data_IF_062945493790
#
_entry.id   IF_062945493790
#
_cell.length_a   1.000
_cell.length_b   1.000
_cell.length_c   1.000
_cell.angle_alpha   90.00
_cell.angle_beta   90.00
_cell.angle_gamma   90.00
#
_symmetry.space_group_name_H-M   'P 1'
#
loop_
_entity.id
_entity.type
_entity.pdbx_description
1 polymer ?
#
# COMPACT_ATOMS: atom_id res chain seq x y z
N UNK A 1 -11.42 -6.24 -42.31
CA UNK A 1 -11.43 -5.53 -43.47
C UNK A 1 -11.69 -3.93 -43.48
N UNK A 2 -12.55 -3.68 -42.32
CA UNK A 2 -13.10 -2.37 -42.14
C UNK A 2 -12.31 -1.30 -41.01
N UNK A 3 -11.31 -2.09 -40.33
CA UNK A 3 -10.59 -0.83 -39.64
C UNK A 3 -9.31 -0.91 -40.41
N UNK A 4 -8.64 -1.31 -41.38
CA UNK A 4 -7.55 -1.17 -42.37
C UNK A 4 -7.81 0.17 -42.99
N UNK A 5 -9.21 -0.37 -43.63
CA UNK A 5 -9.67 1.34 -43.85
C UNK A 5 -9.56 2.11 -43.90
N UNK A 6 -10.06 2.40 -42.47
CA UNK A 6 -9.84 3.93 -41.37
C UNK A 6 -8.03 4.26 -40.94
N UNK A 7 -7.54 3.36 -41.17
CA UNK A 7 -5.83 3.41 -40.76
C UNK A 7 -5.40 4.27 -41.97
N UNK A 8 -6.08 4.45 -43.33
CA UNK A 8 -5.30 5.02 -44.61
C UNK A 8 -6.36 6.60 -44.83
N UNK A 9 -6.98 6.75 -43.74
CA UNK A 9 -7.38 8.50 -43.86
C UNK A 9 -6.88 9.69 -42.92
N UNK A 10 -6.25 8.61 -42.09
CA UNK A 10 -5.53 9.32 -40.90
C UNK A 10 -4.41 10.62 -41.60
N UNK A 11 -3.94 11.97 -41.30
CA UNK A 11 -3.43 12.37 -41.65
C UNK A 11 -1.66 12.17 -41.09
N UNK A 12 -0.63 11.48 -41.86
CA UNK A 12 0.05 10.92 -41.89
C UNK A 12 0.77 11.50 -40.35
N UNK A 13 0.94 13.15 -40.23
CA UNK A 13 1.33 13.34 -38.72
C UNK A 13 0.50 12.92 -37.44
N UNK A 14 -0.81 12.44 -37.74
CA UNK A 14 -1.31 11.58 -36.55
C UNK A 14 -1.05 10.38 -36.33
N UNK A 15 -0.49 9.76 -37.21
CA UNK A 15 -0.12 8.14 -37.30
C UNK A 15 1.46 8.01 -36.51
N UNK A 16 2.27 9.37 -36.79
CA UNK A 16 3.46 9.08 -36.53
C UNK A 16 3.32 10.23 -34.67
N UNK A 17 2.10 11.12 -34.49
CA UNK A 17 2.28 11.11 -33.30
C UNK A 17 1.52 9.82 -32.28
N UNK A 18 0.90 9.11 -32.91
CA UNK A 18 0.20 7.75 -31.90
C UNK A 18 1.60 6.77 -32.03
N UNK A 19 2.21 6.52 -32.97
CA UNK A 19 3.75 5.41 -32.53
C UNK A 19 4.07 5.72 -31.61
N UNK A 20 4.93 7.44 -31.41
CA UNK A 20 5.54 8.03 -30.80
C UNK A 20 5.10 8.19 -29.30
N UNK A 21 3.31 8.24 -28.86
CA UNK A 21 2.85 8.43 -27.95
C UNK A 21 2.36 7.01 -27.10
N UNK A 22 2.37 5.99 -28.27
CA UNK A 22 1.90 4.67 -27.94
C UNK A 22 3.31 4.21 -27.13
N UNK A 23 4.55 3.93 -27.26
CA UNK A 23 5.67 3.53 -26.20
C UNK A 23 5.25 4.39 -24.87
N UNK A 24 5.52 5.32 -25.12
CA UNK A 24 5.52 6.56 -23.62
C UNK A 24 4.06 6.22 -22.89
N UNK A 25 2.94 5.82 -23.08
CA UNK A 25 1.67 5.47 -22.79
C UNK A 25 2.30 3.83 -21.98
N UNK A 26 2.43 3.09 -22.51
CA UNK A 26 2.79 2.14 -22.18
C UNK A 26 3.59 1.75 -21.29
N UNK A 27 4.67 2.63 -20.96
CA UNK A 27 5.83 2.82 -20.18
C UNK A 27 5.03 3.16 -19.17
N UNK A 28 4.10 4.57 -18.82
CA UNK A 28 3.83 4.78 -17.88
C UNK A 28 2.87 3.69 -17.39
N UNK A 29 2.39 3.32 -17.62
CA UNK A 29 1.17 1.75 -17.30
C UNK A 29 1.81 1.07 -16.48
N UNK A 30 3.11 0.15 -16.96
CA UNK A 30 3.85 -0.70 -16.65
C UNK A 30 4.34 -0.05 -14.95
N UNK A 31 4.86 1.46 -15.27
CA UNK A 31 5.69 1.80 -14.03
C UNK A 31 4.47 1.88 -12.77
N UNK A 32 3.13 2.33 -13.40
CA UNK A 32 1.66 2.28 -12.46
C UNK A 32 1.83 0.98 -11.99
N UNK A 33 1.61 -0.17 -12.57
CA UNK A 33 1.41 -1.04 -12.13
C UNK A 33 2.22 -1.71 -11.10
N UNK A 34 3.38 -1.60 -11.68
CA UNK A 34 4.94 -2.09 -10.03
C UNK A 34 4.55 -1.07 -9.13
N UNK A 35 4.36 -0.12 -9.13
CA UNK A 35 4.10 0.92 -7.95
C UNK A 35 2.53 0.21 -6.94
N UNK A 36 1.83 0.11 -8.33
CA UNK A 36 0.56 -0.46 -7.65
C UNK A 36 0.58 -1.41 -6.78
N UNK A 37 1.57 -2.56 -7.23
CA UNK A 37 1.63 -4.25 -6.43
C UNK A 37 2.67 -4.20 -5.17
N UNK A 38 3.49 -2.86 -5.35
CA UNK A 38 4.01 -2.35 -3.72
C UNK A 38 3.86 -2.00 -3.00
N UNK A 39 2.41 -0.89 -3.11
CA UNK A 39 1.42 -0.43 -2.51
C UNK A 39 0.92 -1.36 -1.72
N UNK A 40 0.14 -2.51 -2.32
CA UNK A 40 -0.71 -3.21 -1.95
C UNK A 40 -0.51 -4.40 -0.98
N UNK A 41 1.64 -5.00 -1.50
CA UNK A 41 1.98 -5.18 -0.65
C UNK A 41 2.54 -4.95 0.80
N UNK A 42 2.77 -3.48 0.35
CA UNK A 42 2.92 -3.22 1.91
C UNK A 42 1.54 -3.10 3.21
N UNK A 43 0.71 -2.37 2.53
CA UNK A 43 -0.80 -2.32 3.04
C UNK A 43 -0.95 -3.91 3.70
N UNK A 44 -0.75 -4.80 3.20
CA UNK A 44 -1.41 -6.63 3.33
C UNK A 44 -0.28 -6.59 4.35
N UNK A 45 0.73 -6.88 4.41
CA UNK A 45 2.28 -6.65 5.40
C UNK A 45 1.91 -5.54 6.57
N UNK A 46 1.75 -4.43 6.36
CA UNK A 46 0.89 -3.59 7.71
C UNK A 46 -0.42 -4.20 8.19
N UNK A 47 -1.28 -4.91 7.29
CA UNK A 47 -2.56 -5.24 8.47
C UNK A 47 -1.95 -6.94 8.84
N UNK A 48 -0.86 -7.48 8.13
CA UNK A 48 -0.80 -8.96 9.12
C UNK A 48 0.23 -8.73 10.05
N UNK A 49 1.12 -7.63 10.11
CA UNK A 49 2.35 -7.43 11.25
C UNK A 49 1.91 -8.01 12.46
N UNK A 50 0.52 -7.32 12.83
CA UNK A 50 0.10 -7.52 14.03
C UNK A 50 0.13 -9.12 15.14
N UNK A 51 -0.70 -10.42 13.80
CA UNK A 51 -1.09 -10.97 14.13
C UNK A 51 0.53 -12.04 14.53
N UNK A 52 0.97 -11.79 13.44
CA UNK A 52 2.63 -12.54 13.03
C UNK A 52 3.31 -11.83 14.59
N UNK A 53 3.23 -11.00 14.74
CA UNK A 53 3.89 -10.26 16.02
C UNK A 53 3.05 -10.91 17.09
N UNK A 54 2.18 -10.90 17.43
CA UNK A 54 1.37 -11.68 18.34
C UNK A 54 1.73 -13.07 18.65
N UNK A 55 2.37 -13.86 17.63
CA UNK A 55 2.78 -15.10 17.53
C UNK A 55 3.76 -15.16 17.84
N UNK A 56 4.88 -14.20 17.31
CA UNK A 56 6.12 -14.54 18.15
C UNK A 56 6.49 -14.10 19.36
N UNK A 57 5.44 -13.51 20.07
CA UNK A 57 5.30 -12.83 21.52
C UNK A 57 4.65 -14.15 22.14
N UNK A 58 3.89 -14.85 22.12
CA UNK A 58 3.20 -15.97 22.71
C UNK A 58 4.67 -17.12 22.70
N UNK A 59 5.12 -17.57 21.46
CA UNK A 59 6.26 -17.98 21.61
C UNK A 59 7.25 -18.04 22.23
N UNK A 60 7.85 -16.55 22.00
CA UNK A 60 8.93 -15.83 23.29
C UNK A 60 8.05 -16.04 24.46
N UNK A 61 7.26 -16.09 24.78
CA UNK A 61 6.76 -16.49 26.33
C UNK A 61 6.52 -16.99 26.64
N UNK A 62 6.63 -18.45 25.78
CA UNK A 62 6.76 -20.24 26.28
C UNK A 62 8.11 -20.44 26.46
N UNK A 63 9.09 -19.83 26.31
CA UNK A 63 10.50 -20.34 26.53
C UNK A 63 10.67 -20.44 24.98
N UNK A 64 10.52 -20.45 23.66
CA UNK A 64 10.76 -20.10 22.68
C UNK A 64 12.27 -19.37 22.45
N UNK A 65 13.49 -19.82 22.06
CA UNK A 65 14.05 -19.11 21.19
C UNK A 65 13.76 -18.06 20.56
N UNK A 66 14.71 -17.23 20.18
CA UNK A 66 13.57 -16.14 18.75
C UNK A 66 14.00 -16.41 17.49
N UNK A 67 15.20 -17.65 17.29
CA UNK A 67 14.96 -18.49 15.83
C UNK A 67 13.90 -19.50 15.89
N UNK A 68 13.81 -20.35 16.94
CA UNK A 68 12.89 -21.00 17.26
C UNK A 68 11.72 -20.49 16.81
N UNK A 69 11.02 -19.35 17.27
CA UNK A 69 10.24 -18.84 17.37
C UNK A 69 9.56 -18.00 16.02
N UNK A 70 10.51 -17.33 15.57
CA UNK A 70 10.98 -16.95 13.80
C UNK A 70 10.39 -18.20 12.59
N UNK A 71 11.27 -19.53 12.84
CA UNK A 71 10.87 -20.28 12.22
C UNK A 71 9.79 -21.02 11.96
N UNK A 72 9.41 -21.26 13.19
CA UNK A 72 8.01 -21.89 13.90
C UNK A 72 7.05 -21.12 12.66
N UNK A 73 6.90 -19.51 12.91
CA UNK A 73 6.20 -18.67 12.60
C UNK A 73 5.84 -18.61 10.81
N UNK A 74 7.23 -18.87 10.24
CA UNK A 74 7.69 -18.64 9.14
C UNK A 74 6.82 -20.34 8.65
N UNK A 75 6.82 -21.52 9.38
CA UNK A 75 6.63 -22.66 8.98
C UNK A 75 5.01 -22.48 8.74
N UNK A 76 4.05 -22.07 9.84
CA UNK A 76 2.78 -22.14 9.92
C UNK A 76 2.11 -21.41 9.60
N UNK A 77 2.49 -19.67 9.16
CA UNK A 77 2.06 -18.29 9.06
C UNK A 77 1.38 -18.58 7.65
N UNK A 78 0.19 -18.17 7.50
CA UNK A 78 0.45 -17.64 6.35
C UNK A 78 0.00 -16.14 6.12
N UNK A 79 -0.08 -15.86 4.85
CA UNK A 79 0.05 -14.42 4.18
C UNK A 79 1.46 -13.82 3.82
N UNK A 80 1.39 -12.27 3.58
CA UNK A 80 2.68 -12.17 3.25
C UNK A 80 4.18 -11.61 4.32
N UNK A 81 3.54 -11.77 5.18
CA UNK A 81 4.69 -11.68 6.39
C UNK A 81 5.23 -12.92 6.66
N UNK A 82 4.49 -13.91 6.74
CA UNK A 82 4.70 -15.27 7.03
C UNK A 82 6.12 -15.94 5.87
N UNK A 83 5.20 -15.40 4.42
CA UNK A 83 6.61 -15.82 3.48
C UNK A 83 7.60 -14.96 3.49
N UNK A 84 7.94 -13.79 3.81
CA UNK A 84 9.06 -12.60 4.04
C UNK A 84 9.68 -13.61 5.05
N UNK A 85 9.56 -13.75 6.53
CA UNK A 85 9.94 -14.87 7.13
C UNK A 85 10.57 -16.32 6.93
N UNK A 86 9.96 -16.72 5.96
CA UNK A 86 10.09 -17.96 5.52
C UNK A 86 11.67 -17.70 4.60
N UNK A 87 11.80 -16.45 3.64
CA UNK A 87 12.72 -16.05 3.04
C UNK A 87 13.83 -15.43 4.36
N UNK A 88 13.38 -14.66 5.24
CA UNK A 88 14.61 -14.47 6.06
C UNK A 88 14.91 -15.60 6.60
N UNK A 89 14.29 -17.00 7.37
CA UNK A 89 14.77 -18.28 7.89
C UNK A 89 15.57 -18.65 6.63
N UNK A 90 15.88 -18.62 5.52
CA UNK A 90 16.25 -19.14 4.34
C UNK A 90 17.98 -18.68 4.44
N UNK A 91 18.05 -17.69 4.55
CA UNK A 91 19.14 -16.93 4.88
C UNK A 91 19.92 -16.73 5.98
N UNK A 92 19.65 -17.08 7.05
CA UNK A 92 20.27 -17.40 8.14
C UNK A 92 20.26 -18.95 7.86
N UNK A 93 19.70 -20.20 7.84
CA UNK A 93 20.38 -21.53 6.68
C UNK A 93 21.38 -21.63 6.12
N UNK A 94 21.50 -20.03 5.49
CA UNK A 94 22.66 -20.05 4.82
C UNK A 94 23.92 -19.32 5.28
N UNK A 95 23.54 -18.95 6.36
CA UNK A 95 24.99 -18.82 7.10
C UNK A 95 24.85 -16.81 7.86
N UNK A 96 23.66 -16.05 7.45
CA UNK A 96 23.52 -15.08 7.79
C UNK A 96 23.35 -15.04 9.02
N UNK A 97 23.52 -14.33 9.61
CA UNK A 97 23.20 -14.02 11.18
C UNK A 97 21.72 -13.69 11.26
N UNK A 98 20.92 -13.88 12.35
CA UNK A 98 19.23 -13.50 12.26
C UNK A 98 19.30 -12.26 12.32
N UNK A 99 20.49 -11.42 13.28
CA UNK A 99 20.01 -10.19 13.33
C UNK A 99 20.01 -8.96 11.66
N UNK A 100 21.06 -9.70 11.10
CA UNK A 100 21.50 -9.22 9.84
C UNK A 100 20.33 -9.54 9.08
N UNK A 101 19.74 -10.93 8.85
CA UNK A 101 18.85 -11.75 8.16
C UNK A 101 17.36 -10.65 8.39
N UNK A 102 17.12 -10.16 9.71
CA UNK A 102 16.14 -9.61 9.67
C UNK A 102 15.73 -7.95 9.54
N UNK A 103 17.06 -7.33 9.94
CA UNK A 103 17.53 -5.98 9.04
C UNK A 103 18.00 -6.18 7.47
N UNK A 104 18.03 -6.49 7.20
CA UNK A 104 17.42 -6.69 5.30
C UNK A 104 16.43 -6.71 4.80
N UNK A 105 15.57 -7.67 5.64
CA UNK A 105 14.37 -7.40 5.87
C UNK A 105 13.63 -6.14 6.11
N UNK A 106 13.66 -5.61 7.26
CA UNK A 106 13.30 -4.12 7.23
C UNK A 106 13.63 -3.43 6.39
N UNK A 107 14.76 -3.28 5.81
CA UNK A 107 15.27 -2.23 4.79
C UNK A 107 14.50 -2.65 3.92
N UNK A 108 14.14 -3.63 3.29
CA UNK A 108 13.85 -4.25 2.22
C UNK A 108 12.27 -3.53 2.03
N UNK A 109 11.40 -3.94 2.96
CA UNK A 109 10.01 -3.54 3.64
C UNK A 109 9.37 -2.40 3.37
N UNK A 110 10.57 -1.46 3.80
CA UNK A 110 10.39 0.29 4.02
C UNK A 110 9.35 0.38 4.57
N UNK A 111 8.67 -0.01 5.39
CA UNK A 111 7.85 0.39 6.62
C UNK A 111 8.29 0.28 8.06
N UNK A 112 8.19 1.31 8.44
CA UNK A 112 8.41 2.10 10.33
C UNK A 112 7.97 0.79 11.38
N UNK A 113 6.95 0.28 10.75
CA UNK A 113 6.24 -1.13 11.77
C UNK A 113 7.04 -1.87 11.71
N UNK A 114 7.80 -3.02 10.62
CA UNK A 114 8.48 -3.68 10.59
C UNK A 114 9.86 -3.03 11.36
N UNK A 115 9.88 -2.10 10.74
CA UNK A 115 11.57 -1.66 11.59
C UNK A 115 11.98 -1.43 13.12
N UNK A 116 10.46 -1.10 13.31
CA UNK A 116 10.15 -0.85 14.91
C UNK A 116 10.23 -2.52 15.50
N UNK A 117 9.70 -3.61 14.97
CA UNK A 117 9.58 -4.56 15.18
C UNK A 117 10.53 -5.36 14.93
N UNK A 118 11.78 -5.48 14.37
CA UNK A 118 13.07 -5.90 14.02
C UNK A 118 14.02 -5.27 15.08
N UNK A 119 14.08 -3.65 15.15
CA UNK A 119 14.60 -3.35 16.28
C UNK A 119 14.20 -3.86 17.44
N UNK A 120 13.18 -4.07 18.19
CA UNK A 120 12.69 -4.85 19.49
C UNK A 120 13.42 -6.21 19.47
N UNK A 121 13.55 -7.08 18.07
CA UNK A 121 13.78 -8.70 18.06
C UNK A 121 15.39 -8.49 18.16
N UNK A 122 16.20 -7.19 17.85
CA UNK A 122 17.40 -7.45 18.23
C UNK A 122 17.95 -6.90 19.07
N UNK A 123 17.03 -6.60 20.33
CA UNK A 123 17.09 -6.47 21.78
C UNK A 123 17.84 -7.56 22.43
N UNK A 124 19.29 -7.66 22.69
CA UNK A 124 19.58 -9.40 23.42
C UNK A 124 19.15 -9.52 24.82
N UNK A 125 17.95 -9.40 24.88
CA UNK A 125 17.27 -9.44 26.38
C UNK A 125 16.64 -11.42 26.70
N UNK A 126 16.73 -11.72 27.63
CA UNK A 126 15.44 -12.86 27.70
C UNK A 126 14.00 -12.59 27.07
N UNK A 127 13.95 -14.19 26.39
CA UNK A 127 12.90 -14.26 25.56
C UNK A 127 11.74 -13.64 26.39
N UNK A 128 11.37 -14.41 27.50
CA UNK A 128 10.28 -13.64 28.33
C UNK A 128 9.75 -12.17 28.17
N UNK A 129 11.24 -11.59 28.51
CA UNK A 129 11.44 -9.87 27.98
C UNK A 129 10.82 -9.29 26.73
N UNK A 130 11.58 -10.45 25.69
CA UNK A 130 11.39 -10.14 24.34
C UNK A 130 9.72 -10.05 23.73
N UNK A 131 9.27 -10.97 24.48
CA UNK A 131 7.70 -11.58 23.84
C UNK A 131 7.03 -10.21 24.59
N UNK A 132 6.76 -9.66 25.72
CA UNK A 132 6.03 -8.69 26.62
C UNK A 132 6.61 -7.22 25.34
N UNK A 133 7.33 -6.95 25.18
CA UNK A 133 8.04 -5.47 24.05
C UNK A 133 7.36 -6.06 22.86
N UNK A 134 7.04 -7.15 22.18
CA UNK A 134 6.71 -7.67 21.04
C UNK A 134 5.53 -7.51 20.68
N UNK A 135 4.71 -8.34 21.83
CA UNK A 135 2.83 -7.96 22.32
C UNK A 135 2.62 -6.41 22.42
N UNK A 136 3.58 -5.24 22.59
CA UNK A 136 3.32 -4.23 22.97
C UNK A 136 3.29 -3.79 21.67
N UNK A 137 4.50 -4.12 21.18
CA UNK A 137 3.97 -3.76 19.64
C UNK A 137 3.57 -3.96 18.73
N UNK A 138 2.61 -4.73 18.81
CA UNK A 138 1.53 -5.93 18.27
C UNK A 138 0.69 -4.68 18.03
N UNK A 139 -0.11 -4.31 19.55
CA UNK A 139 -0.68 -3.45 19.96
C UNK A 139 -1.11 -2.35 19.08
N UNK A 140 0.04 -1.82 19.02
CA UNK A 140 0.32 -0.20 18.35
C UNK A 140 -0.18 -0.22 17.07
N UNK A 141 0.73 -1.12 16.29
CA UNK A 141 0.40 -1.72 15.09
C UNK A 141 -0.99 -1.41 14.72
N UNK A 142 -1.82 -2.25 15.85
CA UNK A 142 -3.22 -3.01 15.75
C UNK A 142 -4.20 -1.38 15.70
N UNK A 143 -3.43 -0.74 16.77
CA UNK A 143 -4.04 0.73 16.98
C UNK A 143 -3.72 1.82 15.60
N UNK A 144 -2.69 1.79 15.15
CA UNK A 144 -2.30 2.58 13.92
C UNK A 144 -2.88 2.01 12.56
N UNK A 145 -3.18 1.08 12.68
CA UNK A 145 -3.98 0.31 11.72
C UNK A 145 -5.34 0.71 11.50
N UNK A 146 -6.06 0.77 12.94
CA UNK A 146 -7.29 1.01 13.18
C UNK A 146 -7.69 2.92 12.33
N UNK A 147 -6.71 3.84 13.10
CA UNK A 147 -6.65 5.06 13.03
C UNK A 147 -6.60 5.25 11.34
N UNK A 148 -5.81 4.80 10.69
CA UNK A 148 -5.79 4.58 9.53
C UNK A 148 -6.57 4.36 8.32
N UNK A 149 -7.61 3.27 8.79
CA UNK A 149 -8.81 2.98 8.39
C UNK A 149 -9.84 4.22 8.47
N UNK A 150 -10.07 4.82 9.40
CA UNK A 150 -10.75 5.41 10.16
C UNK A 150 -10.75 6.68 9.26
N UNK A 151 -9.27 7.32 9.01
CA UNK A 151 -8.76 8.56 8.16
C UNK A 151 -9.13 8.04 6.81
N UNK A 152 -9.41 6.97 6.05
CA UNK A 152 -9.79 6.57 5.06
C UNK A 152 -10.75 6.88 4.72
N UNK A 153 -11.82 6.60 5.67
CA UNK A 153 -13.26 6.50 5.43
C UNK A 153 -13.69 8.10 5.52
N UNK A 154 -13.12 9.05 6.65
CA UNK A 154 -13.52 9.84 6.33
C UNK A 154 -13.26 10.77 5.07
N UNK A 155 -12.09 10.47 5.15
CA UNK A 155 -11.17 11.23 3.31
C UNK A 155 -12.76 10.72 2.50
N UNK A 156 -12.84 9.70 2.27
CA UNK A 156 -13.62 9.53 1.54
C UNK A 156 -15.24 9.76 1.49
N UNK A 157 -15.63 10.35 2.63
CA UNK A 157 -16.87 10.89 2.82
C UNK A 157 -17.04 12.37 2.57
N UNK A 158 -15.38 13.04 2.40
CA UNK A 158 -15.49 14.34 2.11
C UNK A 158 -15.72 14.65 1.27
N UNK A 159 -15.25 13.66 0.16
CA UNK A 159 -14.81 13.73 -1.61
C UNK A 159 -16.05 13.55 -2.16
N UNK A 160 -17.14 13.16 -1.31
CA UNK A 160 -18.50 13.21 -1.88
C UNK A 160 -19.26 14.06 -2.01
N UNK A 161 -18.94 15.14 -1.08
CA UNK A 161 -19.13 16.66 -1.03
C UNK A 161 -19.07 17.75 -2.09
N UNK A 162 -18.07 16.97 -3.03
CA UNK A 162 -17.59 18.05 -3.90
C UNK A 162 -18.40 17.73 -5.00
N UNK A 163 -18.50 16.69 -5.34
CA UNK A 163 -19.41 16.43 -6.82
C UNK A 163 -20.96 16.48 -6.62
N UNK A 164 -21.49 16.91 -5.03
CA UNK A 164 -23.02 17.01 -5.10
C UNK A 164 -22.91 18.17 -5.07
N UNK A 165 -22.15 19.23 -4.26
CA UNK A 165 -21.92 20.83 -4.66
C UNK A 165 -22.19 21.34 -6.02
N UNK A 166 -20.65 20.53 -6.90
CA UNK A 166 -20.91 20.71 -7.96
C UNK A 166 -22.28 20.74 -8.82
N UNK A 167 -22.72 19.38 -8.96
CA UNK A 167 -24.08 19.09 -9.56
C UNK A 167 -25.49 20.29 -9.06
N UNK A 168 -25.36 20.29 -8.21
CA UNK A 168 -26.00 21.11 -8.16
C UNK A 168 -26.42 23.12 -8.08
N UNK A 169 -24.82 23.09 -8.48
CA UNK A 169 -24.42 24.35 -9.00
C UNK A 169 -24.42 25.07 -10.09
N UNK A 170 -24.38 24.01 -10.86
CA UNK A 170 -24.34 23.87 -12.21
C UNK A 170 -25.88 24.30 -12.92
N UNK A 171 -26.83 23.60 -12.26
CA UNK A 171 -27.83 23.92 -12.76
C UNK A 171 -28.46 25.24 -12.41
N UNK A 172 -28.08 25.97 -11.17
CA UNK A 172 -28.63 27.29 -10.59
C UNK A 172 -27.79 28.38 -11.27
N UNK A 173 -26.14 28.06 -11.66
CA UNK A 173 -25.68 29.24 -12.22
C UNK A 173 -26.37 29.19 -13.69
N UNK A 174 -26.86 28.14 -14.21
CA UNK A 174 -27.78 28.30 -15.79
C UNK A 174 -28.71 28.58 -15.98
N UNK A 175 -29.30 28.65 -14.59
CA UNK A 175 -30.86 29.26 -14.71
C UNK A 175 -31.28 30.76 -14.32
N UNK A 176 -29.51 30.82 -13.96
CA UNK A 176 -29.46 32.74 -13.32
C UNK A 176 -29.16 32.99 -14.54
N UNK A 177 -28.65 32.58 -15.35
CA UNK A 177 -27.96 33.25 -16.50
C UNK A 177 -28.62 33.44 -17.77
N UNK A 178 -29.95 32.75 -18.10
CA UNK A 178 -30.75 33.06 -18.76
C UNK A 178 -31.50 34.37 -18.49
N UNK A 179 -32.06 34.47 -17.68
CA UNK A 179 -32.79 35.83 -17.71
C UNK A 179 -31.50 37.45 -17.97
N UNK A 180 -30.05 37.07 -17.50
CA UNK A 180 -29.17 37.97 -17.97
C UNK A 180 -29.12 38.01 -19.52
N UNK A 181 -28.90 36.77 -20.25
CA UNK A 181 -28.58 37.13 -21.56
C UNK A 181 -29.68 37.93 -22.05
N UNK A 182 -30.87 37.22 -21.52
CA UNK A 182 -32.25 37.86 -22.45
C UNK A 182 -32.45 39.44 -22.08
N UNK A 183 -31.84 40.05 -21.04
CA UNK A 183 -31.54 41.38 -20.27
C UNK A 183 -30.38 42.29 -21.51
N UNK A 184 -29.50 41.68 -21.36
CA UNK A 184 -29.04 42.31 -22.68
C UNK A 184 -28.83 42.33 -23.90
N UNK A 185 -29.58 41.10 -24.22
CA UNK A 185 -29.99 40.85 -25.94
C UNK A 185 -30.47 41.98 -26.27
N UNK A 186 -31.82 42.28 -24.80
CA UNK A 186 -33.06 43.72 -25.39
C UNK A 186 -32.30 45.22 -24.81
N UNK A 187 -30.98 45.51 -24.49
CA UNK A 187 -30.51 46.74 -24.01
C UNK A 187 -29.25 47.11 -26.07
N UNK A 188 -29.52 46.28 -26.86
CA UNK A 188 -28.94 46.80 -27.94
C UNK A 188 -30.14 46.43 -29.66
#
# INVERSE_FOLDING_TARGET
MVILGFALSLPIGLVALFTLVSPLLAFLILEQQLASESEKWKARTFQELPIISEQIAMLLGSGYSLGAALQRVSERGSGVVAQDLHVVMARVRQGTSEHAALQEWADTADLDAVSRLVAILALNKEAGDLGTMVAAEARNVRTESHRELLEAIEKKNQQVWIPVTLAALIPGVILMMIPFISALANFG
#
